data_IF_276699427463
#
_entry.id   IF_276699427463
#
_cell.length_a   1.000
_cell.length_b   1.000
_cell.length_c   1.000
_cell.angle_alpha   90.00
_cell.angle_beta   90.00
_cell.angle_gamma   90.00
#
_symmetry.space_group_name_H-M   'P 1'
#
loop_
_entity.id
_entity.type
_entity.pdbx_description
1 polymer ?
#
# COMPACT_ATOMS: atom_id res chain seq x y z
N UNK A 1 -1.97 -22.65 -1.28
CA UNK A 1 -1.57 -21.00 -1.51
C UNK A 1 -0.63 -20.69 -2.31
N UNK A 2 -1.52 -19.33 -3.26
CA UNK A 2 -0.42 -18.80 -4.52
C UNK A 2 0.17 -17.74 -3.52
N UNK A 3 2.08 -17.67 -3.42
CA UNK A 3 2.49 -17.00 -3.03
C UNK A 3 2.48 -15.35 -3.56
N UNK A 4 2.44 -14.65 -2.87
CA UNK A 4 1.85 -13.33 -2.41
C UNK A 4 2.78 -12.41 -3.98
N UNK A 5 2.60 -11.50 -4.69
CA UNK A 5 3.37 -10.61 -5.65
C UNK A 5 4.45 -9.65 -5.06
N UNK A 6 3.63 -8.94 -4.30
CA UNK A 6 4.04 -7.84 -3.42
C UNK A 6 4.37 -8.09 -2.24
N UNK A 7 6.11 -8.06 -1.99
CA UNK A 7 6.37 -8.03 -0.63
C UNK A 7 5.43 -6.84 0.58
N UNK A 8 5.48 -5.96 -0.42
CA UNK A 8 4.87 -4.63 0.42
C UNK A 8 4.02 -3.97 -0.36
N UNK A 9 2.78 -3.93 0.03
CA UNK A 9 1.11 -2.80 -0.59
C UNK A 9 1.50 -1.85 0.41
N UNK A 10 1.88 -0.04 -0.22
CA UNK A 10 0.89 0.99 0.53
C UNK A 10 -0.44 1.10 0.45
N UNK A 11 -1.56 0.83 0.86
CA UNK A 11 -2.84 1.20 1.17
C UNK A 11 -2.78 2.92 1.36
N UNK A 12 -3.46 3.40 0.56
CA UNK A 12 -3.81 5.58 0.74
C UNK A 12 -2.54 5.89 0.30
N UNK A 13 -1.60 5.17 -0.75
CA UNK A 13 -0.32 5.88 -0.77
C UNK A 13 -0.29 7.08 -0.99
N UNK A 14 -1.23 7.95 -1.41
CA UNK A 14 -0.82 9.26 -1.84
C UNK A 14 -1.80 10.51 -0.53
N UNK A 15 -1.63 9.56 0.69
CA UNK A 15 -1.48 10.13 1.36
C UNK A 15 -0.34 10.96 1.94
N UNK A 16 -0.11 12.38 3.14
CA UNK A 16 1.07 12.55 3.30
C UNK A 16 2.17 11.69 3.66
N UNK A 17 1.74 11.09 4.93
CA UNK A 17 2.64 9.82 5.36
C UNK A 17 2.96 9.11 4.50
N UNK A 18 2.05 8.38 3.74
CA UNK A 18 2.16 7.42 3.03
C UNK A 18 3.40 7.50 1.82
N UNK A 19 3.02 8.98 1.20
CA UNK A 19 3.88 9.53 0.16
C UNK A 19 5.44 9.28 1.11
N UNK A 20 5.68 9.69 2.38
CA UNK A 20 7.18 10.06 2.95
C UNK A 20 7.51 8.17 3.15
N UNK A 21 6.41 7.81 3.11
CA UNK A 21 7.00 6.16 3.05
C UNK A 21 7.20 5.65 1.85
N UNK A 22 6.63 5.84 0.57
CA UNK A 22 6.90 5.56 -0.44
C UNK A 22 8.08 5.49 -1.04
N UNK A 23 8.34 7.08 -0.78
CA UNK A 23 9.91 7.99 -1.07
C UNK A 23 11.03 7.33 -0.35
N UNK A 24 10.81 6.88 0.70
CA UNK A 24 11.37 6.02 1.71
C UNK A 24 11.55 4.50 1.13
N UNK A 25 11.22 3.85 0.67
CA UNK A 25 10.82 2.36 0.10
C UNK A 25 11.65 2.91 -1.47
N UNK A 26 11.63 3.94 -2.29
CA UNK A 26 12.07 4.56 -3.32
C UNK A 26 13.46 4.66 -3.38
N UNK A 27 13.85 5.14 -2.09
CA UNK A 27 15.58 5.99 -2.12
C UNK A 27 16.43 4.76 -1.11
N UNK A 28 15.91 3.74 -0.65
CA UNK A 28 16.29 2.59 0.51
C UNK A 28 16.59 1.10 0.04
N UNK A 29 15.15 1.03 -0.16
CA UNK A 29 15.32 -0.57 -0.20
C UNK A 29 15.95 -1.32 -1.75
N UNK A 30 15.96 -2.19 -1.67
CA UNK A 30 16.52 -3.15 -3.14
C UNK A 30 15.94 -2.70 -4.21
N UNK A 31 16.57 -2.38 -5.17
CA UNK A 31 16.08 -1.66 -6.38
C UNK A 31 15.36 -2.79 -7.00
N UNK A 32 15.21 -4.40 -6.83
CA UNK A 32 14.28 -5.45 -6.98
C UNK A 32 13.03 -5.82 -6.21
N UNK A 33 13.03 -4.41 -5.27
CA UNK A 33 11.68 -5.10 -4.62
C UNK A 33 10.39 -4.77 -4.72
N UNK A 34 9.43 -6.16 -4.83
CA UNK A 34 8.37 -6.29 -5.49
C UNK A 34 7.06 -5.50 -4.46
N UNK A 35 6.27 -4.24 -5.36
CA UNK A 35 5.71 -3.43 -4.19
C UNK A 35 4.34 -2.75 -5.14
N UNK A 36 3.82 -2.65 -4.53
CA UNK A 36 2.40 -1.97 -4.77
C UNK A 36 2.01 -0.64 -3.96
N UNK A 37 1.02 0.41 -4.90
CA UNK A 37 0.76 1.22 -4.21
C UNK A 37 -0.64 1.54 -4.71
N UNK A 38 -1.44 1.79 -3.67
CA UNK A 38 -2.85 0.99 -3.68
C UNK A 38 -4.04 2.54 -3.55
N UNK A 39 -4.76 3.15 -3.74
CA UNK A 39 -5.17 4.44 -3.45
C UNK A 39 -6.74 4.32 -4.59
N UNK A 40 -7.15 5.96 -3.98
CA UNK A 40 -8.50 5.98 -4.60
C UNK A 40 -8.68 6.21 -6.21
N UNK A 41 -7.26 7.27 -6.51
CA UNK A 41 -7.31 8.26 -7.77
C UNK A 41 -5.95 7.60 -8.81
N UNK A 42 -6.52 6.32 -9.67
CA UNK A 42 -5.16 6.59 -10.73
C UNK A 42 -4.81 7.38 -10.82
N UNK A 43 -5.09 8.62 -11.09
CA UNK A 43 -4.35 10.12 -11.61
C UNK A 43 -3.24 10.49 -10.44
N UNK A 44 -3.48 10.22 -9.25
CA UNK A 44 -2.82 10.61 -7.91
C UNK A 44 -1.86 9.68 -7.85
N UNK A 45 -2.14 8.23 -8.48
CA UNK A 45 -0.85 6.93 -8.30
C UNK A 45 -0.47 7.41 -9.12
N UNK A 46 -0.47 7.55 -10.54
CA UNK A 46 0.35 7.22 -11.65
C UNK A 46 1.24 8.91 -11.46
N UNK A 47 1.04 10.01 -10.85
CA UNK A 47 1.67 11.47 -11.15
C UNK A 47 2.83 10.64 -9.46
N UNK A 48 2.48 9.71 -8.26
CA UNK A 48 3.48 9.35 -7.50
C UNK A 48 4.73 8.73 -8.37
N UNK A 49 3.80 7.36 -8.83
CA UNK A 49 4.67 6.60 -9.87
C UNK A 49 6.21 7.64 -10.29
N UNK A 50 5.32 8.09 -11.41
CA UNK A 50 6.88 9.20 -11.93
C UNK A 50 7.39 9.80 -11.03
N UNK A 51 7.40 10.30 -10.07
CA UNK A 51 7.85 11.33 -9.03
C UNK A 51 8.93 9.99 -8.30
N UNK A 52 8.34 9.11 -7.88
CA UNK A 52 9.54 7.84 -7.48
C UNK A 52 10.25 7.51 -8.62
N UNK A 53 9.62 7.56 -9.86
CA UNK A 53 11.13 6.57 -10.63
C UNK A 53 12.25 7.94 -11.03
N UNK A 54 11.69 9.27 -10.51
CA UNK A 54 12.93 9.89 -10.90
C UNK A 54 13.69 10.55 -9.80
N UNK A 55 13.61 9.91 -8.47
CA UNK A 55 14.06 9.47 -7.10
C UNK A 55 15.24 8.24 -7.48
N UNK A 56 15.14 7.04 -8.26
CA UNK A 56 15.65 6.15 -8.44
C UNK A 56 15.20 5.53 -10.02
N UNK A 57 15.72 5.75 -11.32
CA UNK A 57 14.97 5.21 -12.73
C UNK A 57 15.37 3.86 -12.69
N UNK A 58 16.44 3.38 -12.17
CA UNK A 58 17.03 1.70 -11.48
C UNK A 58 15.81 0.33 -11.19
N UNK A 59 15.51 1.33 -10.10
CA UNK A 59 14.15 0.42 -9.73
C UNK A 59 12.72 -0.30 -10.86
N UNK A 60 12.57 -1.27 -10.13
CA UNK A 60 11.67 -2.00 -10.75
C UNK A 60 10.46 -1.07 -10.54
N UNK A 61 9.32 -0.18 -11.18
CA UNK A 61 8.43 -0.11 -10.89
C UNK A 61 7.27 -0.33 -9.91
N UNK A 62 6.86 0.17 -9.15
CA UNK A 62 5.47 -0.29 -8.24
C UNK A 62 4.54 -0.54 -9.28
N UNK A 63 3.73 -1.45 -8.62
CA UNK A 63 2.27 -2.05 -9.61
C UNK A 63 1.56 -0.89 -8.90
N UNK A 64 0.36 -0.52 -9.45
CA UNK A 64 -0.34 0.55 -8.75
C UNK A 64 -1.87 -0.16 -8.28
N UNK A 65 -2.77 0.37 -7.72
CA UNK A 65 -3.80 -0.38 -7.44
C UNK A 65 -5.00 0.49 -6.91
N UNK A 66 -6.56 0.55 -8.04
CA UNK A 66 -7.24 1.74 -7.10
C UNK A 66 -8.17 0.58 -6.65
N UNK A 67 -8.01 1.31 -5.63
CA UNK A 67 -9.48 0.28 -4.72
C UNK A 67 -10.85 1.10 -4.94
N UNK A 68 -11.70 0.02 -5.32
CA UNK A 68 -13.05 0.04 -5.31
C UNK A 68 -13.73 0.81 -3.80
N UNK A 69 -13.55 0.00 -2.87
CA UNK A 69 -14.51 0.64 -1.97
C UNK A 69 -13.15 0.27 -0.52
N UNK A 70 -13.47 0.31 0.50
CA UNK A 70 -12.88 0.04 1.65
C UNK A 70 -13.93 -1.01 2.75
N UNK A 71 -14.14 -1.98 1.95
CA UNK A 71 -14.64 -2.83 2.71
C UNK A 71 -13.82 -4.47 2.45
N UNK A 72 -14.74 -5.52 2.65
CA UNK A 72 -13.78 -7.03 2.47
C UNK A 72 -13.99 -7.00 1.00
N UNK A 73 -14.64 -7.00 0.31
CA UNK A 73 -14.77 -7.33 -1.37
C UNK A 73 -13.80 -6.13 -2.42
N UNK A 74 -13.96 -4.89 -1.81
CA UNK A 74 -13.11 -4.53 -2.40
C UNK A 74 -11.46 -4.32 -1.93
N UNK A 75 -11.07 -4.94 -0.70
CA UNK A 75 -9.97 -5.21 -0.44
C UNK A 75 -8.99 -6.41 -0.62
N UNK A 76 -9.93 -7.77 -0.73
CA UNK A 76 -9.15 -9.08 -0.66
C UNK A 76 -8.25 -9.15 -2.13
N UNK A 77 -9.19 -8.73 -3.09
CA UNK A 77 -7.61 -8.97 -4.36
C UNK A 77 -6.79 -8.34 -4.13
N UNK A 78 -6.36 -6.92 -3.42
CA UNK A 78 -5.27 -5.81 -3.22
C UNK A 78 -4.60 -7.36 -2.20
N UNK A 79 -4.88 -7.54 -1.50
CA UNK A 79 -4.65 -7.83 0.14
C UNK A 79 -4.16 -9.82 -0.51
N UNK A 80 -4.86 -10.08 -0.51
CA UNK A 80 -4.06 -11.48 -1.66
C UNK A 80 -2.71 -11.84 -1.98
N UNK A 81 -2.56 -10.55 -2.79
CA UNK A 81 -1.63 -10.40 -3.25
C UNK A 81 -0.75 -9.95 -2.90
N UNK A 82 -0.45 -9.49 -1.44
CA UNK A 82 0.55 -8.64 -0.74
C UNK A 82 0.71 -9.41 0.44
N UNK A 83 2.10 -9.31 0.92
CA UNK A 83 3.12 -10.57 2.07
C UNK A 83 2.83 -9.18 2.96
N UNK A 84 3.06 -8.26 3.16
CA UNK A 84 2.68 -6.58 4.35
C UNK A 84 1.67 -5.59 3.78
N UNK A 85 1.39 -5.27 4.23
CA UNK A 85 -0.01 -4.38 4.07
C UNK A 85 0.33 -2.72 5.34
N UNK A 86 0.94 -1.97 4.19
CA UNK A 86 0.94 -0.45 5.35
C UNK A 86 -0.35 0.07 5.35
N UNK A 87 -1.20 0.34 5.92
CA UNK A 87 -2.16 1.45 5.66
C UNK A 87 -2.11 2.91 6.48
N UNK A 88 -1.69 3.93 5.45
CA UNK A 88 -2.22 4.79 5.37
C UNK A 88 -3.54 5.97 5.14
N UNK A 89 -4.67 4.74 5.36
CA UNK A 89 -6.04 5.68 5.65
C UNK A 89 -6.33 5.55 6.81
N UNK A 90 -5.91 7.07 7.03
CA UNK A 90 -6.46 7.46 8.37
C UNK A 90 -8.13 7.72 8.24
N UNK A 91 -9.20 8.38 9.33
CA UNK A 91 -8.75 7.75 11.03
C UNK A 91 -8.96 6.12 10.80
N UNK A 92 -8.20 5.48 11.35
CA UNK A 92 -7.89 4.38 11.83
C UNK A 92 -8.85 3.60 12.67
N UNK A 93 -9.46 4.10 13.73
CA UNK A 93 -10.25 4.10 14.04
C UNK A 93 -11.65 3.56 13.90
N UNK A 94 -12.35 4.81 12.78
CA UNK A 94 -12.63 4.25 11.73
C UNK A 94 -12.84 3.52 10.67
N UNK A 95 -11.78 3.41 10.06
CA UNK A 95 -11.29 2.80 8.51
C UNK A 95 -10.47 1.65 8.82
N UNK A 96 -9.87 1.45 9.92
CA UNK A 96 -8.67 0.22 9.75
C UNK A 96 -9.48 -1.09 9.99
N UNK A 97 -10.72 -1.39 10.56
CA UNK A 97 -11.45 -2.55 10.96
C UNK A 97 -11.45 -3.24 9.65
N UNK A 98 -11.95 -3.12 9.02
CA UNK A 98 -12.21 -3.60 7.47
C UNK A 98 -10.94 -4.08 6.75
N UNK A 99 -10.08 -3.37 6.64
CA UNK A 99 -8.04 -3.73 6.34
C UNK A 99 -7.64 -4.73 7.44
N UNK A 100 -7.67 -4.40 9.09
CA UNK A 100 -7.11 -5.70 9.80
C UNK A 100 -8.12 -6.73 9.21
N UNK A 101 -9.34 -6.98 9.12
CA UNK A 101 -10.50 -8.26 8.89
C UNK A 101 -9.73 -8.96 7.35
N UNK A 102 -9.90 -8.15 6.45
CA UNK A 102 -8.99 -8.25 5.29
C UNK A 102 -7.56 -9.22 4.70
N UNK A 103 -6.55 -8.62 6.30
CA UNK A 103 -5.00 -8.79 6.33
C UNK A 103 -5.53 -10.59 7.04
N UNK A 104 -6.77 -10.34 7.84
CA UNK A 104 -6.43 -11.63 8.60
C UNK A 104 -6.76 -12.72 7.86
N UNK A 105 -7.65 -12.63 6.78
CA UNK A 105 -8.77 -13.37 6.14
C UNK A 105 -7.87 -13.98 5.17
N UNK A 106 -6.79 -13.29 4.40
CA UNK A 106 -6.17 -13.80 3.38
C UNK A 106 -4.50 -13.91 3.76
N UNK A 107 -3.97 -14.12 5.07
CA UNK A 107 -2.73 -13.95 5.70
C UNK A 107 -1.67 -12.96 5.78
N UNK A 108 -2.14 -11.73 5.52
CA UNK A 108 -1.24 -10.60 5.07
C UNK A 108 -1.04 -9.86 6.53
N UNK A 109 0.54 -9.41 6.70
CA UNK A 109 0.64 -9.05 7.78
C UNK A 109 0.58 -7.14 7.38
N UNK A 110 -0.15 -6.92 8.84
CA UNK A 110 -0.27 -5.18 8.61
C UNK A 110 0.12 -4.49 9.73
N UNK A 111 0.13 -3.38 9.39
CA UNK A 111 0.80 -2.09 10.38
C UNK A 111 0.40 -0.73 9.95
N UNK A 112 0.46 -0.02 10.49
CA UNK A 112 -0.13 1.74 10.05
C UNK A 112 0.27 2.71 10.83
N UNK A 113 0.03 3.57 10.65
CA UNK A 113 0.96 5.47 10.96
C UNK A 113 0.01 5.53 12.24
N UNK A 114 -0.39 4.63 12.71
CA UNK A 114 -1.86 4.82 13.87
C UNK A 114 -0.84 5.86 14.80
N UNK A 115 -1.31 7.53 15.06
CA UNK A 115 -0.93 8.08 16.23
C UNK A 115 -2.31 8.96 17.11
N UNK A 116 -3.04 7.63 16.52
CA UNK A 116 -4.34 8.03 17.51
C UNK A 116 -4.19 7.67 19.16
N UNK A 117 -5.24 8.07 19.78
CA UNK A 117 -5.17 7.80 21.48
C UNK A 117 -6.28 6.90 21.56
N UNK A 118 -5.84 6.17 22.50
CA UNK A 118 -7.33 4.94 23.03
C UNK A 118 -8.20 6.74 24.38
#
# INVERSE_FOLDING_TARGET
MSTPTDEITILGTTGWTATICAEHIAKTFPTNTRWCMAGLSAAKLEALRRDLRAINPDRLEPDTYVIPQLDGEGLDPLVKNTEVLINGIGPYHRHGTPVVEACTRNGTHYLDFSTETA
#
